data_IF_251278907488
#
_entry.id   IF_251278907488
#
_cell.length_a   1.000
_cell.length_b   1.000
_cell.length_c   1.000
_cell.angle_alpha   90.00
_cell.angle_beta   90.00
_cell.angle_gamma   90.00
#
_symmetry.space_group_name_H-M   'P 1'
#
loop_
_entity.id
_entity.type
_entity.pdbx_description
1 polymer ?
#
# COMPACT_ATOMS: atom_id res chain seq x y z
N UNK A 1 -26.65 -14.90 -32.33
CA UNK A 1 -26.29 -15.12 -30.95
C UNK A 1 -26.02 -16.17 -30.35
N UNK A 2 -24.63 -15.88 -30.40
CA UNK A 2 -23.71 -16.62 -29.69
C UNK A 2 -23.07 -16.84 -28.77
N UNK A 3 -23.44 -17.38 -27.39
CA UNK A 3 -23.35 -17.73 -26.06
C UNK A 3 -21.88 -18.26 -25.99
N UNK A 4 -20.90 -17.37 -25.75
CA UNK A 4 -19.10 -17.67 -25.19
C UNK A 4 -19.28 -18.20 -23.55
N UNK A 5 -19.13 -19.34 -23.60
CA UNK A 5 -18.95 -19.55 -22.20
C UNK A 5 -17.07 -19.94 -21.63
N UNK A 6 -16.72 -19.33 -20.49
CA UNK A 6 -15.48 -19.80 -20.63
C UNK A 6 -15.02 -20.09 -19.56
N UNK A 7 -15.27 -21.50 -19.37
CA UNK A 7 -14.03 -22.38 -18.96
C UNK A 7 -13.97 -22.82 -17.44
N UNK A 8 -14.54 -23.61 -16.59
CA UNK A 8 -14.15 -24.02 -15.01
C UNK A 8 -13.43 -24.87 -16.17
N UNK A 9 -11.97 -24.83 -14.61
CA UNK A 9 -11.28 -25.59 -14.52
C UNK A 9 -10.99 -26.33 -14.03
N UNK A 10 -10.98 -27.71 -14.41
CA UNK A 10 -10.76 -28.93 -12.73
C UNK A 10 -10.14 -30.36 -13.37
N UNK A 11 -9.04 -30.79 -12.44
CA UNK A 11 -8.32 -32.21 -12.77
C UNK A 11 -8.50 -32.69 -11.62
N UNK A 12 -8.85 -33.74 -11.23
CA UNK A 12 -8.54 -34.63 -9.71
C UNK A 12 -7.53 -35.07 -9.34
N UNK A 13 -7.39 -35.07 -7.95
CA UNK A 13 -6.42 -35.51 -7.50
C UNK A 13 -6.63 -36.44 -6.17
N UNK A 14 -6.19 -37.53 -6.04
CA UNK A 14 -6.17 -38.44 -4.74
C UNK A 14 -6.13 -38.04 -3.59
N UNK A 15 -6.55 -38.35 -2.83
CA UNK A 15 -6.61 -38.03 -1.52
C UNK A 15 -5.53 -38.86 -0.40
N UNK A 16 -4.40 -38.18 0.28
CA UNK A 16 -3.09 -38.97 1.17
C UNK A 16 -3.85 -38.62 2.45
N UNK A 17 -4.48 -38.52 3.22
CA UNK A 17 -4.78 -38.63 4.60
C UNK A 17 -3.39 -38.50 5.49
N UNK A 18 -2.49 -37.43 6.13
CA UNK A 18 -1.62 -37.22 7.20
C UNK A 18 -2.50 -36.29 8.15
N UNK A 19 -2.53 -37.32 9.59
CA UNK A 19 -3.19 -36.66 10.69
C UNK A 19 -1.76 -35.66 10.66
N UNK A 20 -2.20 -34.19 11.60
CA UNK A 20 -1.08 -33.90 12.12
C UNK A 20 -1.67 -32.19 13.25
N UNK A 21 -1.46 -32.52 14.28
CA UNK A 21 -1.01 -31.61 15.34
C UNK A 21 -2.14 -30.42 15.24
N UNK A 22 -3.12 -30.38 16.30
CA UNK A 22 -4.45 -29.35 16.66
C UNK A 22 -2.92 -28.00 17.31
N UNK A 23 -2.30 -27.06 16.92
CA UNK A 23 -1.80 -25.97 17.48
C UNK A 23 -3.46 -24.35 16.94
N UNK A 24 -3.60 -24.15 17.65
CA UNK A 24 -4.59 -22.80 17.83
C UNK A 24 -3.82 -21.48 16.99
N UNK A 25 -3.77 -21.95 15.78
CA UNK A 25 -3.23 -20.81 14.39
C UNK A 25 -4.22 -19.75 14.40
N UNK A 26 -3.65 -18.74 15.18
CA UNK A 26 -4.59 -17.33 14.90
C UNK A 26 -4.48 -17.09 13.31
N UNK A 27 -5.73 -17.03 12.74
CA UNK A 27 -5.75 -16.39 11.23
C UNK A 27 -5.22 -15.23 11.10
N UNK A 28 -3.98 -15.27 9.98
CA UNK A 28 -3.21 -14.08 9.57
C UNK A 28 -4.09 -13.26 8.39
N UNK A 29 -4.27 -11.83 9.08
CA UNK A 29 -4.89 -10.83 7.86
C UNK A 29 -4.46 -9.89 7.11
N UNK A 30 -4.78 -9.20 6.79
CA UNK A 30 -5.07 -8.11 5.61
C UNK A 30 -2.67 -7.32 5.94
N UNK A 31 -2.66 -6.85 4.82
CA UNK A 31 -0.77 -7.00 4.50
C UNK A 31 -0.74 -8.47 4.97
N UNK A 32 -0.52 -9.25 4.61
CA UNK A 32 0.18 -10.45 4.29
C UNK A 32 0.28 -11.10 5.45
N UNK A 33 -0.36 -11.50 6.67
CA UNK A 33 0.27 -11.67 8.20
C UNK A 33 0.17 -10.43 8.99
N UNK A 34 -0.92 -9.43 8.63
CA UNK A 34 -0.91 -8.08 9.06
C UNK A 34 -2.69 -7.78 10.04
N UNK A 35 -2.52 -7.65 11.35
CA UNK A 35 -3.69 -6.61 11.92
C UNK A 35 -4.66 -5.80 11.20
N UNK A 36 -5.89 -5.94 11.80
CA UNK A 36 -6.19 -4.79 10.96
C UNK A 36 -5.59 -3.32 11.67
N UNK A 37 -6.06 -2.11 11.26
CA UNK A 37 -5.05 -1.19 11.86
C UNK A 37 -5.85 -0.81 13.12
N UNK A 38 -6.92 -0.36 13.13
CA UNK A 38 -7.07 -0.55 14.47
C UNK A 38 -7.56 0.95 14.81
N UNK A 39 -6.97 1.79 13.74
CA UNK A 39 -6.88 3.54 13.61
C UNK A 39 -5.60 3.91 14.37
N UNK A 40 -4.68 3.44 14.20
CA UNK A 40 -2.86 3.63 14.70
C UNK A 40 -2.23 4.97 13.54
N UNK A 41 -2.97 4.40 12.34
CA UNK A 41 -2.48 5.29 11.29
C UNK A 41 -4.06 6.45 10.94
N UNK A 42 -4.79 7.20 11.41
CA UNK A 42 -5.97 7.75 11.48
C UNK A 42 -5.26 8.72 9.28
N UNK A 43 -4.00 8.87 9.23
CA UNK A 43 -4.00 9.48 8.06
C UNK A 43 -3.61 8.97 6.89
N UNK A 44 -3.57 7.88 6.52
CA UNK A 44 -3.56 6.78 6.04
C UNK A 44 -5.18 6.44 5.77
N UNK A 45 -5.11 6.60 3.98
CA UNK A 45 -6.75 6.42 3.54
C UNK A 45 -7.00 5.30 2.30
N UNK A 46 -7.74 5.23 1.63
CA UNK A 46 -8.38 4.39 0.80
C UNK A 46 -8.70 5.10 -0.75
N UNK A 47 -8.21 5.34 -1.65
CA UNK A 47 -8.84 5.56 -3.02
C UNK A 47 -10.04 5.01 -3.13
N UNK A 48 -11.21 5.32 -3.61
CA UNK A 48 -12.46 4.81 -3.58
C UNK A 48 -13.31 4.81 -5.33
N UNK A 49 -13.42 3.70 -5.80
CA UNK A 49 -14.13 3.93 -6.94
C UNK A 49 -15.01 3.88 -7.10
N UNK A 50 -16.17 4.32 -8.43
CA UNK A 50 -17.10 4.93 -8.44
C UNK A 50 -17.99 4.13 -8.46
N UNK A 51 -17.39 2.27 -8.91
CA UNK A 51 -18.22 1.55 -8.87
C UNK A 51 -18.22 0.48 -7.65
N UNK A 52 -18.90 -0.18 -7.41
CA UNK A 52 -18.21 -1.68 -6.37
C UNK A 52 -17.23 -2.47 -7.32
N UNK A 53 -16.72 -2.93 -7.10
CA UNK A 53 -15.46 -4.55 -7.26
C UNK A 53 -16.68 -5.25 -7.59
N UNK A 54 -16.28 -6.65 -8.15
CA UNK A 54 -17.24 -7.57 -8.58
C UNK A 54 -16.81 -8.65 -7.20
N UNK A 55 -16.04 -8.26 -6.32
CA UNK A 55 -16.30 -8.80 -5.28
C UNK A 55 -16.91 -8.72 -4.05
N UNK A 56 -17.48 -7.29 -4.01
CA UNK A 56 -18.09 -6.66 -3.10
C UNK A 56 -17.70 -5.06 -2.71
N UNK A 57 -16.10 -5.16 -2.67
CA UNK A 57 -15.48 -4.25 -2.15
C UNK A 57 -15.33 -2.80 -3.20
N UNK A 58 -14.60 -1.59 -2.83
CA UNK A 58 -14.30 -0.49 -3.45
C UNK A 58 -13.40 0.11 -3.16
N UNK A 59 -12.32 0.46 -2.58
CA UNK A 59 -10.86 0.27 -2.20
C UNK A 59 -9.98 -0.27 -3.64
N UNK A 60 -9.56 0.77 -4.59
CA UNK A 60 -8.49 0.13 -4.81
C UNK A 60 -7.21 0.61 -5.05
N UNK A 61 -6.49 1.54 -4.68
CA UNK A 61 -5.37 1.98 -3.82
C UNK A 61 -5.40 2.57 -2.60
N UNK A 62 -4.04 2.80 -2.22
CA UNK A 62 -3.85 3.66 -0.80
C UNK A 62 -3.22 4.59 -0.91
N UNK A 63 -2.93 5.70 -0.12
CA UNK A 63 -2.52 6.87 0.30
C UNK A 63 -2.25 7.50 1.48
N UNK A 64 -1.83 8.55 1.74
CA UNK A 64 -1.17 9.32 3.09
C UNK A 64 -1.67 10.44 3.05
N UNK A 65 -2.32 10.98 4.10
CA UNK A 65 -2.40 12.53 3.84
C UNK A 65 -1.02 13.11 4.55
N UNK A 66 -0.40 13.33 3.97
CA UNK A 66 1.06 14.66 4.28
C UNK A 66 0.55 16.01 4.51
N UNK A 67 -0.26 16.65 4.20
CA UNK A 67 -0.94 18.08 5.11
C UNK A 67 -2.21 18.04 5.07
N UNK A 68 -2.75 18.66 5.86
CA UNK A 68 -4.40 19.16 5.99
C UNK A 68 -5.30 19.07 4.94
N UNK A 69 -4.60 19.47 3.77
CA UNK A 69 -4.96 19.49 2.13
C UNK A 69 -4.64 18.41 1.30
N UNK A 70 -3.47 17.78 0.78
CA UNK A 70 -2.46 17.16 0.59
C UNK A 70 -2.25 15.14 0.90
N UNK A 71 -3.07 14.88 -0.39
CA UNK A 71 -2.30 13.26 0.36
C UNK A 71 -1.95 12.63 -1.19
N UNK A 72 -0.57 12.17 -0.46
CA UNK A 72 0.22 11.00 -1.47
C UNK A 72 -0.24 10.14 -1.99
N UNK A 73 -0.23 9.32 -3.35
CA UNK A 73 -0.89 7.91 -3.52
C UNK A 73 0.63 7.62 -4.96
N UNK A 74 0.24 7.02 -5.60
CA UNK A 74 1.36 6.79 -6.64
C UNK A 74 0.36 7.22 -7.87
N UNK A 75 0.98 7.12 -8.86
CA UNK A 75 0.34 7.88 -10.48
C UNK A 75 -0.33 6.31 -10.93
N UNK A 76 0.39 5.58 -11.04
CA UNK A 76 -0.38 4.44 -11.70
C UNK A 76 -2.16 3.82 -11.16
N UNK A 77 -2.19 4.27 -9.94
CA UNK A 77 -3.49 3.92 -9.20
C UNK A 77 -4.57 5.12 -10.52
N UNK A 78 -4.15 6.04 -11.09
CA UNK A 78 -5.32 7.25 -11.80
C UNK A 78 -5.35 6.29 -12.95
N UNK A 79 -6.49 6.80 -13.65
CA UNK A 79 -6.87 6.65 -15.31
C UNK A 79 -5.72 7.77 -15.79
N UNK A 80 -5.30 7.94 -17.13
CA UNK A 80 -4.96 8.53 -18.23
C UNK A 80 -5.55 9.90 -18.09
N UNK A 81 -6.89 10.37 -17.95
CA UNK A 81 -7.68 11.36 -17.75
C UNK A 81 -8.49 11.94 -16.82
N UNK A 82 -7.86 11.02 -15.30
CA UNK A 82 -8.45 10.98 -13.47
C UNK A 82 -8.28 12.49 -13.53
N UNK A 83 -8.83 13.22 -13.27
CA UNK A 83 -8.68 14.74 -12.89
C UNK A 83 -9.05 15.06 -11.15
N UNK A 84 -10.02 14.00 -11.06
CA UNK A 84 -10.38 13.88 -9.24
C UNK A 84 -10.12 12.41 -8.87
N UNK A 85 -9.96 12.13 -7.50
CA UNK A 85 -10.41 11.43 -6.70
C UNK A 85 -10.94 11.23 -5.56
N UNK A 86 -11.63 9.95 -5.03
CA UNK A 86 -12.10 10.09 -3.67
C UNK A 86 -11.63 8.83 -3.00
N UNK A 87 -11.37 9.52 -1.18
CA UNK A 87 -10.78 9.33 -0.67
C UNK A 87 -11.62 9.03 0.55
N UNK A 88 -11.19 8.39 1.66
CA UNK A 88 -11.68 7.93 2.68
C UNK A 88 -10.71 8.02 3.61
N UNK A 89 -10.61 7.96 5.24
CA UNK A 89 -9.92 7.60 5.92
C UNK A 89 -10.09 6.79 7.04
N UNK A 90 -11.59 6.09 6.70
CA UNK A 90 -12.45 5.36 7.62
C UNK A 90 -11.44 3.67 7.76
N UNK A 91 -11.32 3.37 9.18
CA UNK A 91 -10.69 1.88 9.11
C UNK A 91 -11.11 1.16 8.36
N UNK A 92 -12.36 1.27 8.19
CA UNK A 92 -13.70 -0.05 7.44
C UNK A 92 -14.70 0.94 6.76
N UNK A 93 -14.10 0.70 5.08
CA UNK A 93 -15.10 1.70 4.49
C UNK A 93 -16.65 0.80 4.13
N UNK A 94 -17.62 1.19 4.16
CA UNK A 94 -18.76 0.86 3.90
C UNK A 94 -19.70 2.27 2.94
N UNK A 95 -20.05 1.63 2.08
CA UNK A 95 -21.24 2.76 1.58
C UNK A 95 -22.27 3.28 2.53
N UNK A 96 -22.02 4.67 2.34
CA UNK A 96 -21.90 5.62 3.86
C UNK A 96 -21.30 6.18 4.40
N UNK A 97 -20.36 5.78 4.28
CA UNK A 97 -19.00 6.24 4.87
C UNK A 97 -18.77 7.56 4.18
N UNK A 98 -17.96 8.58 5.51
CA UNK A 98 -17.28 9.66 4.92
C UNK A 98 -16.52 9.67 3.89
N UNK A 99 -16.66 10.55 2.42
CA UNK A 99 -15.68 10.35 1.23
C UNK A 99 -15.41 11.94 0.65
N UNK A 100 -13.74 12.49 1.11
CA UNK A 100 -13.80 13.30 0.54
C UNK A 100 -12.89 13.60 -1.17
N UNK A 101 -13.74 14.38 -2.02
CA UNK A 101 -13.17 14.36 -3.05
C UNK A 101 -11.88 15.47 -3.75
N UNK A 102 -11.15 15.11 -3.69
CA UNK A 102 -9.78 15.98 -4.46
C UNK A 102 -9.86 16.11 -5.94
N UNK A 103 -8.64 16.93 -6.13
CA UNK A 103 -8.35 16.94 -7.63
C UNK A 103 -7.00 16.05 -7.37
N UNK A 104 -6.89 15.54 -8.47
CA UNK A 104 -5.56 14.37 -8.80
C UNK A 104 -4.68 14.56 -9.76
N UNK A 105 -3.48 14.81 -9.49
CA UNK A 105 -2.17 15.45 -9.74
C UNK A 105 -1.03 14.13 -9.89
N UNK A 106 -1.07 13.25 -10.94
CA UNK A 106 -0.09 12.81 -11.06
C UNK A 106 1.10 13.24 -11.64
N UNK A 107 2.88 12.92 -11.33
CA UNK A 107 3.61 13.11 -11.75
C UNK A 107 3.79 13.56 -13.16
N UNK A 108 4.23 14.64 -13.86
CA UNK A 108 3.79 14.36 -15.23
C UNK A 108 4.94 13.94 -15.72
N UNK A 109 5.81 13.64 -14.98
CA UNK A 109 6.53 12.36 -15.79
C UNK A 109 6.61 10.96 -14.95
N UNK A 110 5.57 10.88 -15.05
CA UNK A 110 5.15 9.20 -15.03
C UNK A 110 4.92 8.45 -16.18
N UNK A 111 6.23 7.43 -16.43
CA UNK A 111 6.19 6.95 -17.29
C UNK A 111 6.06 5.41 -17.12
N UNK A 112 5.60 4.45 -17.92
CA UNK A 112 5.96 3.35 -17.87
C UNK A 112 7.35 2.76 -17.84
N UNK A 113 8.33 3.18 -17.85
CA UNK A 113 9.43 3.13 -17.84
C UNK A 113 10.59 3.42 -16.27
N UNK A 114 11.47 2.87 -16.21
CA UNK A 114 12.39 2.91 -15.43
C UNK A 114 13.29 4.17 -14.27
N UNK A 115 12.65 5.16 -14.18
CA UNK A 115 12.60 6.27 -13.05
C UNK A 115 11.37 6.52 -12.60
N UNK A 116 10.35 5.20 -12.62
CA UNK A 116 9.61 5.40 -11.64
C UNK A 116 8.33 6.66 -11.79
N UNK A 117 8.87 7.63 -10.98
CA UNK A 117 8.50 8.82 -10.97
C UNK A 117 6.71 8.69 -10.60
N UNK A 118 6.69 7.23 -10.26
CA UNK A 118 5.50 6.80 -9.43
C UNK A 118 4.45 7.96 -8.80
N UNK A 119 4.64 8.68 -8.43
CA UNK A 119 3.38 9.45 -7.46
C UNK A 119 2.75 10.68 -7.77
N UNK A 120 1.44 10.19 -7.39
CA UNK A 120 0.45 11.37 -7.35
C UNK A 120 0.19 12.09 -6.07
N UNK A 121 -0.61 13.22 -5.98
CA UNK A 121 -1.10 14.12 -5.40
C UNK A 121 -2.64 13.99 -4.98
N UNK A 122 -3.86 14.01 -4.10
CA UNK A 122 -4.74 14.40 -4.26
C UNK A 122 -4.89 15.52 -3.12
N UNK A 123 -5.02 16.75 -3.96
CA UNK A 123 -5.37 18.08 -3.73
C UNK A 123 -6.62 18.21 -3.24
N UNK A 124 -7.15 18.43 -1.71
CA UNK A 124 -8.51 18.73 -1.06
C UNK A 124 -8.58 20.56 -0.90
N UNK A 125 -9.59 21.14 -1.58
CA UNK A 125 -9.82 22.26 -1.65
C UNK A 125 -9.84 23.09 0.02
N UNK A 126 -10.59 22.10 0.86
CA UNK A 126 -10.26 22.40 2.35
C UNK A 126 -9.57 21.31 3.00
N UNK A 127 -8.90 21.80 4.73
CA UNK A 127 -8.45 21.06 5.08
C UNK A 127 -9.35 19.84 5.85
N UNK A 128 -8.52 18.54 6.07
CA UNK A 128 -9.57 17.28 6.28
C UNK A 128 -9.18 17.23 7.95
N UNK A 129 -10.67 17.28 8.61
CA UNK A 129 -10.56 17.74 9.80
C UNK A 129 -10.03 16.98 10.90
N UNK A 130 -9.50 16.71 11.72
CA UNK A 130 -9.40 15.76 13.16
C UNK A 130 -8.68 14.63 12.57
N UNK A 131 -7.35 14.54 11.69
CA UNK A 131 -6.32 13.85 11.47
C UNK A 131 -5.08 14.92 11.30
N UNK A 132 -4.24 14.42 12.15
CA UNK A 132 -2.83 14.45 11.90
C UNK A 132 -2.07 14.08 10.74
N UNK A 133 -1.41 15.24 9.71
CA UNK A 133 -1.14 14.15 8.64
C UNK A 133 0.64 13.54 9.00
N UNK A 134 1.29 13.06 8.26
CA UNK A 134 1.91 11.92 8.21
C UNK A 134 3.53 13.02 8.46
N UNK A 135 4.71 12.56 8.79
CA UNK A 135 5.87 13.07 8.45
C UNK A 135 6.60 12.75 7.56
N UNK A 136 7.31 13.27 7.16
CA UNK A 136 7.92 13.50 5.64
C UNK A 136 9.38 13.23 5.94
N UNK A 137 10.06 12.64 5.36
CA UNK A 137 11.48 12.51 6.12
C UNK A 137 12.46 13.67 5.57
N UNK A 138 13.56 13.77 6.12
CA UNK A 138 14.89 14.78 5.65
C UNK A 138 15.59 13.77 4.59
N UNK A 139 15.85 15.27 3.63
CA UNK A 139 16.75 14.61 2.08
C UNK A 139 17.46 13.87 2.87
N UNK A 140 18.09 12.54 2.10
CA UNK A 140 18.90 11.62 2.12
C UNK A 140 18.80 10.76 3.52
N UNK A 141 17.99 10.68 4.54
CA UNK A 141 17.49 10.04 5.55
C UNK A 141 18.00 8.67 5.26
N UNK A 142 17.44 8.21 4.35
CA UNK A 142 17.63 6.52 4.05
C UNK A 142 18.50 6.10 4.04
N UNK A 143 20.30 7.53 3.23
CA UNK A 143 21.23 6.99 2.60
C UNK A 143 22.17 7.11 4.17
N UNK A 144 21.65 8.30 5.05
CA UNK A 144 22.40 8.62 6.24
C UNK A 144 22.43 7.37 7.54
N UNK A 145 21.18 6.66 7.41
CA UNK A 145 20.95 5.71 8.41
C UNK A 145 21.69 4.05 7.53
N UNK A 146 21.92 4.19 6.28
CA UNK A 146 22.79 3.16 5.58
C UNK A 146 24.19 3.30 6.25
N UNK A 147 24.88 4.84 6.00
CA UNK A 147 25.90 4.71 6.02
C UNK A 147 26.81 4.57 7.82
N UNK A 148 25.31 4.78 8.47
CA UNK A 148 25.32 4.51 9.92
C UNK A 148 25.04 3.12 10.27
N UNK A 149 24.88 2.31 9.49
CA UNK A 149 24.61 1.07 9.54
C UNK A 149 23.23 0.41 10.35
N UNK A 150 22.65 1.66 10.70
CA UNK A 150 21.43 1.52 11.06
C UNK A 150 20.11 0.45 10.67
N UNK A 151 20.04 1.06 9.02
CA UNK A 151 18.94 0.52 8.33
C UNK A 151 18.98 -1.20 8.39
N UNK A 152 19.71 -1.90 9.08
CA UNK A 152 19.97 -3.27 8.32
C UNK A 152 18.97 -3.92 9.36
N UNK A 153 18.65 -2.70 10.70
CA UNK A 153 18.12 -3.27 12.07
C UNK A 153 16.61 -2.68 11.98
N UNK A 154 16.49 -1.80 10.72
CA UNK A 154 15.40 -1.14 11.14
C UNK A 154 13.77 -1.91 10.57
N UNK A 155 12.90 -1.59 11.00
CA UNK A 155 11.58 -1.97 11.05
C UNK A 155 10.64 -1.12 9.66
N UNK A 156 10.07 -1.98 9.50
CA UNK A 156 9.34 -0.29 8.82
C UNK A 156 7.24 -1.08 8.93
N UNK A 157 6.76 -0.02 8.81
CA UNK A 157 5.36 -0.64 8.72
C UNK A 157 4.53 0.22 7.67
N UNK A 158 3.95 -1.29 6.74
CA UNK A 158 3.31 -0.99 5.96
C UNK A 158 2.11 -0.59 5.99
N UNK A 159 1.17 0.34 5.33
CA UNK A 159 -0.14 0.14 5.65
C UNK A 159 -0.99 0.49 4.62
N UNK A 160 -2.22 -0.13 4.68
CA UNK A 160 -3.29 -0.11 3.72
C UNK A 160 -4.34 -0.75 3.53
N UNK A 161 -4.98 -0.95 2.38
CA UNK A 161 -6.42 -1.47 2.16
C UNK A 161 -6.56 -2.49 1.19
N UNK A 162 -5.33 -2.92 0.70
CA UNK A 162 -4.89 -4.18 -0.31
C UNK A 162 -5.31 -5.37 0.08
N UNK A 163 -5.33 -6.66 -0.62
CA UNK A 163 -5.82 -7.92 -0.22
C UNK A 163 -5.04 -8.55 0.71
N UNK A 164 -5.81 -9.12 1.46
CA UNK A 164 -5.36 -10.39 2.02
C UNK A 164 -4.11 -11.23 1.46
N UNK A 165 -3.49 -12.17 2.88
CA UNK A 165 -2.81 -13.34 2.00
C UNK A 165 -3.80 -13.87 1.03
N UNK A 166 -3.27 -13.97 -0.12
CA UNK A 166 -4.00 -14.68 -1.24
C UNK A 166 -4.16 -16.50 -1.03
N UNK A 167 -5.51 -17.41 -1.09
CA UNK A 167 -5.77 -18.67 -1.24
C UNK A 167 -5.26 -19.09 -2.32
N UNK A 168 -4.29 -20.11 -1.98
CA UNK A 168 -4.12 -21.12 -3.02
C UNK A 168 -5.05 -21.93 -3.73
N UNK A 169 -5.57 -21.60 -5.13
CA UNK A 169 -6.55 -22.51 -5.67
C UNK A 169 -6.01 -23.37 -6.97
N UNK A 170 -6.80 -24.33 -7.38
CA UNK A 170 -6.28 -25.22 -8.33
C UNK A 170 -6.18 -24.27 -9.51
N UNK A 171 -6.07 -23.04 -10.40
CA UNK A 171 -6.05 -22.44 -11.13
C UNK A 171 -5.34 -21.39 -10.65
N UNK A 172 -4.60 -20.99 -9.43
CA UNK A 172 -4.37 -20.18 -9.66
C UNK A 172 -4.47 -19.21 -8.13
N UNK A 173 -4.02 -17.71 -7.52
CA UNK A 173 -4.32 -17.41 -6.42
C UNK A 173 -6.07 -16.55 -6.07
N UNK A 174 -6.27 -16.79 -5.32
CA UNK A 174 -7.67 -15.76 -4.77
C UNK A 174 -7.30 -14.84 -3.91
N UNK A 175 -7.45 -13.60 -4.33
CA UNK A 175 -7.43 -12.54 -3.78
C UNK A 175 -8.12 -12.40 -3.01
N UNK A 176 -8.41 -11.39 -1.77
CA UNK A 176 -9.66 -11.26 -0.84
C UNK A 176 -9.44 -9.70 -0.52
N UNK A 177 -10.23 -8.87 -0.17
CA UNK A 177 -10.36 -7.94 -0.24
C UNK A 177 -11.46 -7.52 1.03
N UNK A 178 -11.58 -6.05 2.06
CA UNK A 178 -12.29 -6.41 3.02
C UNK A 178 -12.74 -4.96 3.16
N UNK A 179 -12.01 -3.95 2.52
CA UNK A 179 -12.38 -1.97 2.60
C UNK A 179 -11.88 -1.81 3.86
N UNK A 180 -10.93 -2.98 4.94
CA UNK A 180 -10.54 -2.28 6.13
C UNK A 180 -9.09 -2.02 5.62
N UNK A 181 -8.65 -0.76 6.67
CA UNK A 181 -7.20 -0.85 6.55
C UNK A 181 -6.34 -1.66 7.69
N UNK A 182 -5.14 -2.18 7.09
CA UNK A 182 -4.35 -3.54 7.77
C UNK A 182 -3.19 -2.60 7.66
N UNK A 183 -2.44 -3.34 8.34
CA UNK A 183 -0.83 -3.05 8.92
C UNK A 183 -0.17 -4.41 9.19
N UNK A 184 1.32 -4.44 8.39
CA UNK A 184 2.18 -5.10 9.07
C UNK A 184 3.33 -4.64 9.82
N UNK A 185 4.16 -5.48 9.89
CA UNK A 185 5.96 -4.99 10.13
C UNK A 185 6.94 -5.64 8.71
N UNK A 186 7.57 -5.28 8.23
CA UNK A 186 8.23 -5.72 7.36
C UNK A 186 9.91 -5.19 7.46
N UNK A 187 10.93 -5.78 7.22
CA UNK A 187 12.24 -5.61 7.28
C UNK A 187 13.41 -4.94 6.18
N UNK A 188 13.67 -4.25 6.29
CA UNK A 188 14.73 -3.63 5.12
C UNK A 188 15.32 -5.05 4.71
N UNK A 189 15.73 -4.67 3.09
CA UNK A 189 16.60 -6.05 2.01
C UNK A 189 17.55 -5.06 1.87
N UNK A 190 17.19 -4.22 0.96
CA UNK A 190 18.33 -3.14 0.10
C UNK A 190 17.83 -2.30 0.05
N UNK A 191 19.03 -1.15 -0.50
CA UNK A 191 18.47 0.72 -0.66
C UNK A 191 19.62 0.59 -2.09
N UNK A 192 18.85 0.91 -2.80
CA UNK A 192 19.06 1.98 -3.98
C UNK A 192 18.79 3.05 -4.20
N UNK A 193 19.37 3.76 -5.43
CA UNK A 193 19.06 5.48 -5.17
C UNK A 193 17.71 5.97 -5.58
N UNK A 194 16.64 5.05 -5.58
CA UNK A 194 15.56 5.66 -5.81
C UNK A 194 14.49 4.15 -5.40
N UNK A 195 14.94 3.14 -5.09
CA UNK A 195 14.24 2.16 -4.42
C UNK A 195 14.50 1.78 -2.64
N UNK A 196 13.57 1.43 -1.94
CA UNK A 196 13.33 0.79 -0.95
C UNK A 196 13.10 -0.77 -0.98
N UNK A 197 13.99 -1.64 -0.88
CA UNK A 197 13.57 -2.99 -1.07
C UNK A 197 13.00 -3.20 0.41
N UNK A 198 12.39 -4.03 0.80
CA UNK A 198 11.72 -4.21 1.69
C UNK A 198 11.03 -5.75 1.33
N UNK A 199 11.43 -6.68 3.08
CA UNK A 199 11.18 -8.28 2.46
C UNK A 199 10.94 -8.99 3.83
N UNK A 200 10.12 -9.71 3.81
CA UNK A 200 10.12 -10.96 4.98
C UNK A 200 11.59 -11.63 5.15
N UNK A 201 11.47 -11.01 6.55
CA UNK A 201 12.67 -11.51 7.38
C UNK A 201 12.55 -12.40 8.36
N UNK A 202 11.22 -12.43 9.20
CA UNK A 202 10.73 -13.26 10.44
C UNK A 202 9.45 -13.45 10.00
N UNK A 203 9.13 -14.96 10.62
CA UNK A 203 7.50 -15.81 10.68
C UNK A 203 6.63 -14.47 10.74
N UNK A 204 6.68 -12.97 11.49
CA UNK A 204 5.53 -12.03 12.01
C UNK A 204 5.88 -11.44 10.78
N UNK A 205 6.62 -11.03 10.15
CA UNK A 205 6.69 -9.67 8.89
C UNK A 205 5.05 -9.96 8.27
N UNK A 206 4.97 -9.20 7.12
CA UNK A 206 4.34 -8.97 6.28
C UNK A 206 4.49 -7.85 5.02
N UNK A 207 3.66 -8.30 4.17
CA UNK A 207 4.15 -7.89 2.63
C UNK A 207 2.96 -7.23 2.09
N UNK A 208 2.79 -5.76 1.75
CA UNK A 208 1.96 -5.43 0.35
C UNK A 208 1.25 -6.30 -0.35
N UNK A 209 0.46 -5.77 -0.72
CA UNK A 209 -0.34 -6.48 -1.41
C UNK A 209 -1.11 -5.64 -2.53
N UNK A 210 -1.70 -5.82 -3.49
CA UNK A 210 -2.62 -5.63 -4.59
C UNK A 210 -3.28 -4.35 -3.99
N UNK A 211 -3.56 -3.33 -4.49
CA UNK A 211 -4.57 -2.48 -3.64
C UNK A 211 -3.43 -1.73 -2.08
N UNK A 212 -2.81 -1.69 -2.04
CA UNK A 212 -1.84 -1.51 -1.12
C UNK A 212 -1.04 -0.45 -1.71
N UNK A 213 -0.93 -0.21 -3.40
CA UNK A 213 -0.55 0.65 -3.84
C UNK A 213 -0.64 2.45 -3.37
N UNK A 214 0.81 3.03 -3.71
CA UNK A 214 0.17 4.28 -2.85
C UNK A 214 0.30 4.05 -1.53
N UNK A 215 0.64 3.37 -0.80
CA UNK A 215 0.27 3.69 0.64
C UNK A 215 1.67 3.80 1.17
N UNK A 216 1.82 4.22 2.67
CA UNK A 216 2.70 4.24 3.32
C UNK A 216 3.57 2.95 3.65
N UNK A 217 5.03 3.11 3.42
CA UNK A 217 6.00 2.49 4.24
C UNK A 217 6.64 3.49 5.31
N UNK A 218 6.09 3.45 6.49
CA UNK A 218 6.49 4.39 7.96
C UNK A 218 7.51 3.49 8.60
N UNK A 219 8.97 4.54 8.83
CA UNK A 219 9.93 3.60 9.45
C UNK A 219 10.29 4.17 11.03
N UNK A 220 10.18 2.62 11.50
CA UNK A 220 9.67 2.29 12.38
C UNK A 220 8.81 0.68 13.09
N UNK A 221 7.85 1.22 13.73
CA UNK A 221 7.03 0.12 14.55
C UNK A 221 5.40 0.38 14.15
N UNK A 222 4.46 0.28 14.40
CA UNK A 222 3.10 -0.10 14.06
C UNK A 222 2.29 1.45 14.82
N UNK A 223 3.26 1.90 15.43
CA UNK A 223 2.78 3.68 15.99
C UNK A 223 3.69 4.33 15.38
N UNK A 224 4.70 3.93 13.81
CA UNK A 224 5.61 5.34 13.54
C UNK A 224 4.28 5.96 12.70
N UNK A 225 4.41 7.34 12.33
CA UNK A 225 4.14 8.08 11.41
C UNK A 225 5.05 8.99 10.77
N UNK A 226 6.31 8.45 10.52
CA UNK A 226 7.52 8.93 9.63
C UNK A 226 7.47 8.46 8.37
N UNK A 227 6.89 8.77 7.05
CA UNK A 227 6.56 8.04 5.67
C UNK A 227 7.80 8.48 5.22
N UNK A 228 8.49 7.10 4.75
CA UNK A 228 10.10 7.45 4.15
C UNK A 228 9.86 6.81 2.82
N UNK A 229 8.64 5.92 2.73
CA UNK A 229 9.04 5.70 1.07
C UNK A 229 6.72 5.09 1.03
N UNK A 230 6.77 5.02 -0.28
CA UNK A 230 5.55 4.60 -0.94
C UNK A 230 5.78 3.26 -1.79
N UNK A 231 4.55 2.47 -1.43
CA UNK A 231 4.56 1.42 -2.45
C UNK A 231 3.97 0.95 -3.44
N UNK A 232 5.09 1.22 -4.76
CA UNK A 232 4.37 1.06 -5.97
C UNK A 232 4.13 -0.28 -6.18
N UNK A 233 5.24 -1.07 -6.16
CA UNK A 233 4.62 -2.95 -6.78
C UNK A 233 5.18 -3.30 -5.82
N UNK A 234 4.69 -4.87 -5.76
CA UNK A 234 5.30 -6.21 -5.18
C UNK A 234 5.56 -6.44 -6.57
N UNK A 235 6.53 -7.03 -7.01
CA UNK A 235 6.92 -8.10 -8.22
C UNK A 235 5.71 -9.07 -8.43
N UNK A 236 6.34 -9.68 -9.52
CA UNK A 236 5.73 -10.77 -9.64
C UNK A 236 5.13 -12.20 -8.98
N UNK A 237 5.30 -11.45 -7.60
CA UNK A 237 5.69 -12.63 -6.32
C UNK A 237 4.68 -11.57 -5.26
N UNK A 238 3.84 -10.58 -5.60
CA UNK A 238 3.19 -9.30 -4.72
C UNK A 238 3.03 -10.31 -3.50
N UNK A 239 2.24 -9.68 -2.40
CA UNK A 239 1.68 -10.53 -1.48
C UNK A 239 2.91 -11.69 -0.83
N UNK A 240 3.99 -11.77 -1.20
CA UNK A 240 4.57 -12.97 -0.86
C UNK A 240 6.45 -12.74 -0.53
N UNK A 241 6.94 -11.79 -1.18
CA UNK A 241 8.29 -11.82 -0.78
C UNK A 241 9.01 -10.02 -1.11
N UNK A 242 8.98 -9.64 -2.33
CA UNK A 242 9.51 -8.34 -1.96
C UNK A 242 8.58 -7.09 -2.55
N UNK A 243 8.76 -5.97 -1.25
CA UNK A 243 8.11 -4.79 -1.67
C UNK A 243 9.13 -3.48 -2.06
N UNK A 244 8.72 -3.17 -3.05
CA UNK A 244 9.31 -2.09 -3.85
C UNK A 244 8.96 -0.89 -3.94
N UNK A 245 9.53 -0.01 -3.08
CA UNK A 245 8.69 1.18 -2.10
C UNK A 245 9.87 2.39 -2.86
N UNK A 246 8.84 3.25 -3.50
CA UNK A 246 9.44 4.60 -3.79
C UNK A 246 9.85 5.23 -2.96
N UNK A 247 11.29 5.99 -2.56
CA UNK A 247 11.85 6.39 -1.85
C UNK A 247 11.60 8.09 -1.82
N UNK A 248 11.06 8.32 -0.58
CA UNK A 248 10.89 9.83 -0.52
C UNK A 248 11.41 10.85 0.39
N UNK A 249 13.16 10.36 0.08
CA UNK A 249 13.87 10.85 1.02
C UNK A 249 15.18 11.76 -0.52
N UNK A 250 15.16 11.08 -1.39
CA UNK A 250 15.70 11.59 -2.51
C UNK A 250 14.87 13.06 -3.51
N UNK A 251 15.92 13.18 -3.99
CA UNK A 251 15.91 14.78 -4.52
C UNK A 251 14.53 14.34 -5.81
N UNK A 252 14.93 13.57 -6.09
CA UNK A 252 13.37 13.64 -7.31
C UNK A 252 12.31 13.15 -6.72
N UNK A 253 11.99 12.74 -5.72
CA UNK A 253 10.67 12.77 -4.56
C UNK A 253 10.76 13.84 -4.37
N UNK A 254 11.08 14.96 -3.27
CA UNK A 254 11.62 16.09 -3.00
C UNK A 254 10.86 17.17 -3.91
N UNK A 255 11.48 17.40 -5.01
CA UNK A 255 11.24 18.17 -6.48
C UNK A 255 9.67 18.14 -6.38
N UNK A 256 9.23 16.94 -6.62
CA UNK A 256 7.44 16.80 -6.73
C UNK A 256 7.28 17.12 -5.73
N UNK A 257 7.42 16.71 -4.20
CA UNK A 257 6.50 16.59 -3.17
C UNK A 257 6.92 18.61 -3.03
N UNK A 258 7.56 18.96 -2.55
CA UNK A 258 7.92 20.63 -2.85
C UNK A 258 7.30 20.87 -3.39
N UNK A 259 6.46 20.69 -4.43
CA UNK A 259 5.25 21.48 -5.25
C UNK A 259 3.95 22.38 -4.40
N UNK A 260 4.16 21.06 -3.69
CA UNK A 260 2.72 20.84 -3.12
C UNK A 260 2.69 20.92 -1.08
N UNK A 261 3.93 20.88 -0.89
CA UNK A 261 3.89 20.82 0.68
C UNK A 261 5.45 21.72 1.01
N UNK A 262 5.18 21.78 2.23
CA UNK A 262 6.85 22.51 3.00
C UNK A 262 7.32 21.30 3.04
N UNK A 263 8.68 21.18 2.61
CA UNK A 263 9.56 19.83 3.37
C UNK A 263 10.20 19.86 4.08
N UNK A 264 10.75 19.00 5.31
CA UNK A 264 11.96 19.26 6.11
C UNK A 264 12.97 19.13 5.54
#
# INVERSE_FOLDING_TARGET
MRLYNPGMRYVPFVLIIATSIIGTAAPAFAITNGPADGGAHPEVGALIADKVHSDGTWAYCTGTLITSTVFLTAAHCGERKQKTAKVTFADHYAPGAKVYSGRYIPDSRYSDNADGHDMAVVVFDQPIPGIKPAQLPAGGLLDQLKADGKLKTAHFTPVGYGSLAPTRKKHGQRFRYTDTRHQATISFKALHPKWLDLSLSSKTDGSTCFGDSGGPNFLGGPTSHLLVATSISGADDACQDTNYDYRLDTATARKFLGKYVRLP
#
